data_IF_057014830306
#
_entry.id   IF_057014830306
#
_cell.length_a   1.000
_cell.length_b   1.000
_cell.length_c   1.000
_cell.angle_alpha   90.00
_cell.angle_beta   90.00
_cell.angle_gamma   90.00
#
_symmetry.space_group_name_H-M   'P 1'
#
loop_
_entity.id
_entity.type
_entity.pdbx_description
1 polymer ?
#
# COMPACT_ATOMS: atom_id res chain seq x y z
N UNK A 1 -41.89 17.53 31.59
CA UNK A 1 -40.78 18.08 31.24
C UNK A 1 -39.63 16.66 31.69
N UNK A 2 -39.88 15.76 30.98
CA UNK A 2 -38.92 14.19 31.09
C UNK A 2 -38.25 13.58 30.14
N UNK A 3 -38.52 14.31 28.98
CA UNK A 3 -38.41 13.48 27.56
C UNK A 3 -37.06 14.08 27.33
N UNK A 4 -36.46 15.12 27.38
CA UNK A 4 -35.63 15.72 26.68
C UNK A 4 -33.91 15.50 27.38
N UNK A 5 -34.55 14.94 28.68
CA UNK A 5 -33.15 14.80 29.15
C UNK A 5 -32.56 13.29 28.72
N UNK A 6 -33.55 12.63 28.18
CA UNK A 6 -33.20 10.93 28.04
C UNK A 6 -32.81 10.76 26.55
N UNK A 7 -33.05 11.98 25.85
CA UNK A 7 -32.09 11.93 24.32
C UNK A 7 -30.66 12.76 24.62
N UNK A 8 -30.14 13.35 25.64
CA UNK A 8 -28.89 14.16 26.02
C UNK A 8 -27.97 12.47 26.34
N UNK A 9 -28.41 11.90 27.16
CA UNK A 9 -27.63 10.87 27.93
C UNK A 9 -27.56 9.86 26.74
N UNK A 10 -28.21 9.36 26.05
CA UNK A 10 -28.14 8.39 24.63
C UNK A 10 -27.09 8.77 23.74
N UNK A 11 -26.59 10.12 23.35
CA UNK A 11 -26.01 11.20 22.76
C UNK A 11 -24.76 10.88 23.09
N UNK A 12 -24.16 11.07 24.25
CA UNK A 12 -22.98 11.08 25.07
C UNK A 12 -22.49 9.90 25.44
N UNK A 13 -23.29 8.81 25.11
CA UNK A 13 -22.83 7.13 25.66
C UNK A 13 -21.98 6.71 24.14
N UNK A 14 -22.63 7.28 22.88
CA UNK A 14 -22.18 6.87 21.66
C UNK A 14 -20.81 7.33 21.29
N UNK A 15 -20.56 8.91 21.76
CA UNK A 15 -19.25 9.48 21.59
C UNK A 15 -18.07 8.85 22.77
N UNK A 16 -18.30 8.41 23.55
CA UNK A 16 -17.33 7.67 24.11
C UNK A 16 -16.86 6.17 23.99
N UNK A 17 -17.41 5.40 23.48
CA UNK A 17 -17.26 4.20 22.81
C UNK A 17 -16.15 4.27 21.77
N UNK A 18 -16.25 5.19 20.53
CA UNK A 18 -15.48 4.51 19.60
C UNK A 18 -13.86 5.00 19.73
N UNK A 19 -13.62 5.82 21.02
CA UNK A 19 -12.38 6.21 21.28
C UNK A 19 -11.44 5.17 21.96
N UNK A 20 -12.16 4.20 22.98
CA UNK A 20 -11.55 2.82 23.33
C UNK A 20 -11.08 1.90 22.01
N UNK A 21 -12.10 1.88 21.32
CA UNK A 21 -12.06 1.01 19.95
C UNK A 21 -10.86 0.87 19.14
N UNK A 22 -10.13 2.53 19.67
CA UNK A 22 -8.99 2.86 18.26
C UNK A 22 -7.62 2.40 19.14
N UNK A 23 -7.75 2.23 20.57
CA UNK A 23 -6.16 1.97 21.22
C UNK A 23 -6.21 0.28 21.44
N UNK A 24 -7.66 -0.65 21.29
CA UNK A 24 -7.53 -1.78 21.59
C UNK A 24 -6.71 -2.00 20.13
N UNK A 25 -7.12 -1.91 18.55
CA UNK A 25 -6.49 -2.47 17.46
C UNK A 25 -5.25 -2.07 17.40
N UNK A 26 -4.50 -0.95 17.98
CA UNK A 26 -3.04 -0.55 18.06
C UNK A 26 -2.33 -1.03 18.99
N UNK A 27 -3.13 -1.51 20.22
CA UNK A 27 -2.42 -2.45 20.89
C UNK A 27 -2.01 -4.05 21.02
N UNK A 28 -3.50 -4.40 20.07
CA UNK A 28 -3.35 -5.60 19.55
C UNK A 28 -2.56 -6.54 18.61
N UNK A 29 -2.20 -5.18 17.56
CA UNK A 29 -1.18 -5.20 16.29
C UNK A 29 0.24 -4.99 17.50
N UNK A 30 0.88 -4.33 18.64
CA UNK A 30 1.72 -3.95 19.11
C UNK A 30 2.21 -5.59 19.65
N UNK A 31 1.01 -6.05 20.15
CA UNK A 31 1.04 -7.52 21.08
C UNK A 31 1.71 -8.94 19.98
N UNK A 32 0.58 -8.52 18.91
CA UNK A 32 0.88 -9.94 17.95
C UNK A 32 2.08 -9.55 17.70
N UNK A 33 2.88 -8.21 16.80
CA UNK A 33 4.07 -7.94 16.65
C UNK A 33 5.74 -8.47 17.43
N UNK A 34 5.01 -8.08 18.63
CA UNK A 34 5.91 -8.31 20.34
C UNK A 34 6.08 -10.08 20.09
N UNK A 35 5.02 -10.54 19.74
CA UNK A 35 4.84 -12.17 19.64
C UNK A 35 5.95 -12.76 19.43
N UNK A 36 5.54 -12.23 17.30
CA UNK A 36 6.43 -12.60 16.47
C UNK A 36 7.77 -12.16 16.18
N UNK A 37 8.36 -11.38 17.08
CA UNK A 37 9.51 -10.82 17.52
C UNK A 37 10.63 -12.02 18.30
N UNK A 38 9.14 -12.12 19.55
CA UNK A 38 9.30 -13.48 20.43
C UNK A 38 10.11 -14.78 19.79
N UNK A 39 9.11 -15.47 18.68
CA UNK A 39 9.12 -16.42 18.35
C UNK A 39 10.47 -16.27 17.52
N UNK A 40 10.76 -15.24 16.67
CA UNK A 40 11.87 -14.90 15.52
C UNK A 40 13.05 -15.34 16.56
N UNK A 41 13.12 -14.75 17.70
CA UNK A 41 14.22 -14.88 18.63
C UNK A 41 14.77 -16.00 19.51
N UNK A 42 13.49 -16.75 19.67
CA UNK A 42 13.77 -18.17 20.56
C UNK A 42 14.40 -19.27 19.31
N UNK A 43 14.31 -19.16 17.99
CA UNK A 43 15.06 -19.77 17.24
C UNK A 43 16.52 -20.34 17.29
N UNK A 44 16.92 -19.39 17.44
CA UNK A 44 18.57 -19.17 17.53
C UNK A 44 20.12 -19.59 18.78
N UNK A 45 19.48 -20.79 19.68
CA UNK A 45 19.92 -21.32 20.52
C UNK A 45 19.90 -22.66 20.36
N UNK A 46 21.18 -23.51 19.32
CA UNK A 46 21.50 -24.69 19.67
C UNK A 46 23.28 -24.80 19.09
N UNK A 47 23.88 -24.77 20.04
CA UNK A 47 25.35 -24.85 19.61
C UNK A 47 25.91 -26.41 19.54
N UNK A 48 26.78 -26.34 19.02
CA UNK A 48 27.90 -27.61 19.32
C UNK A 48 28.15 -29.01 18.35
N UNK A 49 29.31 -28.64 17.46
CA UNK A 49 29.96 -29.93 16.64
C UNK A 49 30.69 -29.27 15.90
N UNK A 50 31.87 -29.11 16.75
CA UNK A 50 32.91 -29.03 15.79
C UNK A 50 33.95 -31.16 16.01
N UNK A 51 34.75 -31.18 15.02
CA UNK A 51 35.44 -31.90 15.06
C UNK A 51 37.00 -31.43 14.72
N UNK A 52 38.03 -30.72 15.02
CA UNK A 52 39.62 -30.81 14.34
C UNK A 52 39.93 -32.29 13.54
N UNK A 53 40.62 -32.00 12.26
CA UNK A 53 41.15 -33.20 12.19
C UNK A 53 42.38 -32.26 11.03
N UNK A 54 43.62 -31.80 11.47
CA UNK A 54 45.08 -32.13 11.38
C UNK A 54 45.50 -32.71 10.15
N UNK A 55 46.45 -32.05 9.66
CA UNK A 55 47.95 -32.29 8.63
C UNK A 55 47.64 -32.97 7.49
N UNK A 56 48.06 -32.39 6.28
CA UNK A 56 49.57 -32.23 6.22
C UNK A 56 49.91 -31.96 4.59
N UNK A 57 50.93 -30.89 4.61
CA UNK A 57 51.41 -29.98 3.54
C UNK A 57 52.21 -30.68 1.97
N UNK A 58 51.94 -29.89 1.00
CA UNK A 58 53.08 -29.82 -0.15
C UNK A 58 52.92 -29.34 -1.50
N UNK A 59 53.92 -27.71 -1.39
CA UNK A 59 54.52 -27.72 -2.76
C UNK A 59 53.64 -27.60 -4.13
N UNK A 60 53.92 -26.90 -4.80
CA UNK A 60 55.08 -25.76 -5.91
C UNK A 60 54.25 -24.79 -6.71
N UNK A 61 55.05 -23.55 -6.26
CA UNK A 61 55.39 -22.78 -7.44
C UNK A 61 55.19 -22.63 -8.47
N UNK A 62 55.34 -21.39 -8.61
CA UNK A 62 55.78 -20.64 -10.33
C UNK A 62 54.55 -20.08 -11.01
N UNK A 63 54.70 -18.84 -10.63
CA UNK A 63 54.54 -17.44 -11.61
C UNK A 63 55.78 -17.98 -13.51
N UNK A 64 55.75 -17.44 -14.19
CA UNK A 64 55.41 -15.73 -14.25
C UNK A 64 54.92 -15.46 -15.55
N UNK A 65 54.49 -13.92 -15.25
CA UNK A 65 54.65 -12.92 -16.55
C UNK A 65 54.40 -13.27 -17.87
N UNK A 66 53.82 -12.12 -18.79
CA UNK A 66 53.42 -11.88 -19.91
C UNK A 66 52.61 -10.66 -20.28
N UNK A 67 52.65 -9.65 -20.48
CA UNK A 67 53.09 -9.26 -21.76
C UNK A 67 52.05 -8.75 -22.69
N UNK A 68 51.19 -7.13 -22.34
CA UNK A 68 51.76 -6.32 -23.52
C UNK A 68 50.69 -6.49 -24.50
N UNK A 69 49.66 -5.23 -24.71
CA UNK A 69 50.03 -4.60 -26.15
C UNK A 69 48.84 -3.60 -26.14
N UNK A 70 49.68 -1.93 -26.38
CA UNK A 70 49.24 -1.25 -26.61
C UNK A 70 47.92 -1.15 -27.69
N UNK A 71 46.70 -0.41 -28.15
CA UNK A 71 46.97 0.40 -29.56
C UNK A 71 45.43 1.09 -29.65
N UNK A 72 45.34 2.10 -29.23
CA UNK A 72 44.11 3.18 -30.20
C UNK A 72 45.13 3.20 -31.41
N UNK A 73 45.07 4.09 -32.46
CA UNK A 73 44.25 5.40 -32.57
C UNK A 73 42.61 5.17 -33.52
N UNK A 74 42.31 6.22 -33.94
CA UNK A 74 41.81 7.04 -34.87
C UNK A 74 40.19 6.68 -35.59
N UNK A 75 39.28 8.46 -35.06
CA UNK A 75 38.69 9.02 -36.18
C UNK A 75 39.48 9.47 -37.33
N UNK A 76 38.70 10.07 -38.26
CA UNK A 76 37.58 10.18 -38.66
C UNK A 76 37.24 9.81 -40.45
N UNK A 77 36.67 10.41 -40.96
CA UNK A 77 36.06 11.54 -41.28
C UNK A 77 34.40 11.88 -41.97
N UNK A 78 33.96 13.23 -42.06
CA UNK A 78 32.98 14.39 -41.83
C UNK A 78 32.36 13.85 -43.30
N UNK A 79 30.96 14.21 -43.43
CA UNK A 79 30.08 14.78 -44.53
C UNK A 79 29.74 14.24 -45.45
N UNK A 80 28.42 14.37 -45.92
CA UNK A 80 28.11 14.60 -46.95
C UNK A 80 26.46 14.51 -46.58
N UNK A 81 25.73 15.75 -46.78
CA UNK A 81 24.32 15.89 -46.78
C UNK A 81 23.57 15.49 -47.64
N UNK A 82 22.20 14.78 -47.74
CA UNK A 82 21.24 15.14 -48.68
C UNK A 82 19.82 14.89 -48.32
N UNK A 83 19.11 16.07 -47.95
CA UNK A 83 17.61 16.06 -48.10
C UNK A 83 16.54 14.91 -48.36
N UNK A 84 15.28 14.79 -47.67
CA UNK A 84 14.24 14.41 -47.79
C UNK A 84 13.01 14.72 -47.31
N UNK A 85 12.58 15.23 -47.75
CA UNK A 85 11.31 15.88 -47.34
C UNK A 85 10.16 14.94 -47.03
N UNK A 86 9.39 15.13 -45.66
CA UNK A 86 8.09 14.55 -45.47
C UNK A 86 7.98 13.96 -44.12
N UNK A 87 7.17 14.92 -43.69
CA UNK A 87 6.14 14.35 -42.67
C UNK A 87 6.71 14.40 -40.95
N UNK A 88 7.26 15.65 -40.81
CA UNK A 88 7.27 16.08 -39.09
C UNK A 88 5.91 16.04 -38.50
N UNK A 89 5.49 14.87 -38.20
CA UNK A 89 4.45 14.72 -37.29
C UNK A 89 5.03 14.79 -35.74
N UNK A 90 4.85 15.78 -35.82
CA UNK A 90 4.69 16.58 -34.25
C UNK A 90 3.92 16.43 -33.54
N UNK A 91 3.20 15.21 -32.95
CA UNK A 91 2.52 14.76 -31.82
C UNK A 91 2.69 15.73 -31.12
N UNK A 92 1.77 16.79 -31.15
CA UNK A 92 1.43 17.91 -29.95
C UNK A 92 0.93 16.79 -28.98
N UNK A 93 2.18 16.17 -27.86
CA UNK A 93 1.56 15.49 -26.80
C UNK A 93 1.18 16.45 -26.07
N UNK A 94 -0.42 16.11 -25.89
CA UNK A 94 -1.08 16.92 -25.06
C UNK A 94 -0.39 16.67 -23.63
N UNK A 95 -0.02 18.07 -23.21
CA UNK A 95 0.15 17.62 -21.46
C UNK A 95 -0.96 17.37 -21.12
N UNK A 96 -1.16 16.96 -20.93
CA UNK A 96 -2.34 16.21 -19.66
C UNK A 96 -2.61 16.63 -18.52
N UNK A 97 -2.97 18.36 -18.25
CA UNK A 97 -3.37 18.76 -17.33
C UNK A 97 -4.16 18.06 -16.40
N UNK A 98 -3.71 16.92 -15.56
CA UNK A 98 -4.52 16.02 -14.96
C UNK A 98 -4.88 17.00 -13.47
N UNK A 99 -6.14 17.09 -14.32
CA UNK A 99 -6.95 17.89 -13.02
C UNK A 99 -7.09 17.31 -12.19
N UNK A 100 -6.83 17.71 -10.73
CA UNK A 100 -7.09 17.10 -9.45
C UNK A 100 -8.44 16.98 -9.02
N UNK A 101 -8.41 15.15 -8.80
CA UNK A 101 -9.75 14.57 -8.43
C UNK A 101 -10.23 15.54 -6.86
N UNK A 102 -11.84 15.62 -7.56
CA UNK A 102 -12.40 16.54 -6.64
C UNK A 102 -13.24 15.67 -5.80
N UNK A 103 -13.88 14.08 -6.31
CA UNK A 103 -14.31 13.17 -5.48
C UNK A 103 -13.64 11.56 -5.62
N UNK A 104 -14.54 10.75 -4.91
CA UNK A 104 -13.88 9.81 -4.20
C UNK A 104 -15.20 8.61 -4.79
N UNK A 105 -15.20 8.03 -5.63
CA UNK A 105 -16.32 7.37 -6.33
C UNK A 105 -15.71 5.77 -5.48
N UNK A 106 -14.52 5.61 -6.28
CA UNK A 106 -14.05 4.56 -5.51
C UNK A 106 -13.02 3.59 -5.77
N UNK A 107 -12.47 2.47 -5.20
CA UNK A 107 -11.20 2.02 -4.65
C UNK A 107 -11.06 1.22 -5.56
N UNK A 108 -10.90 0.21 -6.36
CA UNK A 108 -10.93 -1.33 -7.37
C UNK A 108 -12.01 -1.47 -7.69
N UNK A 109 -12.32 -0.16 -8.23
CA UNK A 109 -13.58 -0.53 -8.58
C UNK A 109 -14.94 -0.83 -7.95
N UNK A 110 -15.01 -0.39 -6.54
CA UNK A 110 -15.48 -0.91 -5.75
C UNK A 110 -15.94 0.48 -4.44
N UNK A 111 -17.41 0.74 -4.99
CA UNK A 111 -17.60 1.72 -3.90
C UNK A 111 -18.10 2.03 -2.34
N UNK A 112 -17.79 2.64 -1.87
CA UNK A 112 -19.07 2.68 -0.43
C UNK A 112 -20.23 1.90 -0.31
N UNK A 113 -21.01 2.79 -1.49
CA UNK A 113 -22.43 2.18 -1.38
C UNK A 113 -23.10 1.03 -2.17
N UNK A 114 -21.67 -0.34 -2.11
CA UNK A 114 -21.91 -1.12 -2.74
C UNK A 114 -22.31 -1.68 -1.48
N UNK A 115 -23.05 -3.51 -1.69
CA UNK A 115 -23.58 -4.68 -0.83
C UNK A 115 -22.87 -5.35 -1.23
N UNK A 116 -22.31 -6.67 -0.26
CA UNK A 116 -21.85 -8.27 -0.47
C UNK A 116 -21.99 -8.79 -2.01
N UNK A 117 -23.56 -8.38 -2.45
CA UNK A 117 -23.77 -8.68 -4.13
C UNK A 117 -23.23 -7.89 -5.23
N UNK A 118 -23.08 -6.69 -5.18
CA UNK A 118 -22.51 -5.98 -5.93
C UNK A 118 -21.12 -6.38 -6.31
N UNK A 119 -20.06 -6.47 -4.94
CA UNK A 119 -18.68 -6.51 -4.57
C UNK A 119 -18.85 -8.15 -5.61
N UNK A 120 -19.24 -9.10 -5.69
CA UNK A 120 -19.47 -10.52 -5.53
C UNK A 120 -19.32 -10.42 -7.48
N UNK A 121 -20.46 -9.47 -7.69
CA UNK A 121 -20.72 -9.46 -9.33
C UNK A 121 -19.34 -8.47 -9.66
N UNK A 122 -18.49 -7.79 -8.85
CA UNK A 122 -17.35 -6.57 -9.79
C UNK A 122 -16.22 -7.95 -9.27
N UNK A 123 -16.04 -8.73 -8.39
CA UNK A 123 -14.94 -8.94 -8.45
C UNK A 123 -14.81 -10.63 -8.17
N UNK A 124 -15.46 -11.28 -8.32
CA UNK A 124 -16.33 -12.95 -8.35
C UNK A 124 -16.08 -13.02 -6.62
N UNK A 125 -15.87 -14.56 -6.76
CA UNK A 125 -16.52 -14.73 -5.30
C UNK A 125 -14.81 -14.68 -4.43
N UNK A 126 -14.76 -14.36 -3.09
CA UNK A 126 -13.76 -14.09 -2.39
C UNK A 126 -12.89 -15.39 -1.87
N UNK A 127 -11.40 -15.48 -1.78
CA UNK A 127 -11.05 -16.13 -1.46
C UNK A 127 -11.17 -16.93 0.12
N UNK A 128 -11.38 -15.85 1.08
CA UNK A 128 -12.01 -16.34 2.35
C UNK A 128 -13.10 -15.21 3.09
N UNK A 129 -14.08 -15.51 3.78
CA UNK A 129 -14.98 -14.69 4.53
C UNK A 129 -14.51 -14.80 5.66
N UNK A 130 -14.12 -13.44 6.75
CA UNK A 130 -14.06 -13.71 7.75
C UNK A 130 -14.88 -12.78 8.44
N UNK A 131 -15.24 -13.38 9.43
CA UNK A 131 -16.17 -12.59 10.67
C UNK A 131 -15.60 -11.97 11.84
N UNK A 132 -15.74 -10.97 12.68
CA UNK A 132 -14.94 -10.80 13.49
C UNK A 132 -16.16 -11.26 15.04
N UNK A 133 -15.63 -11.79 15.36
CA UNK A 133 -16.51 -12.41 16.73
C UNK A 133 -17.09 -11.87 17.82
N UNK A 134 -16.11 -10.34 17.68
CA UNK A 134 -16.26 -9.33 18.94
C UNK A 134 -17.22 -8.18 18.11
N UNK A 135 -17.13 -8.17 16.61
CA UNK A 135 -18.27 -7.30 15.87
C UNK A 135 -19.19 -8.01 15.08
N UNK A 136 -20.66 -8.33 15.49
CA UNK A 136 -21.63 -9.22 15.02
C UNK A 136 -22.17 -8.15 14.11
N UNK A 137 -21.86 -8.58 12.93
CA UNK A 137 -22.02 -7.45 11.46
C UNK A 137 -21.30 -7.43 10.87
N UNK A 138 -20.15 -7.35 11.10
CA UNK A 138 -18.97 -6.99 10.69
C UNK A 138 -18.29 -8.29 9.92
N UNK A 139 -18.24 -8.51 8.03
CA UNK A 139 -17.41 -9.44 7.48
C UNK A 139 -16.28 -9.08 6.78
N UNK A 140 -15.35 -9.58 6.57
CA UNK A 140 -14.32 -8.74 5.59
C UNK A 140 -14.15 -9.96 4.27
N UNK A 141 -14.48 -9.35 2.87
CA UNK A 141 -14.39 -10.37 2.10
C UNK A 141 -12.21 -10.25 1.47
N UNK A 142 -11.70 -11.00 1.35
CA UNK A 142 -10.69 -11.65 0.93
C UNK A 142 -10.33 -11.64 -0.10
N UNK A 143 -9.50 -10.83 -1.22
CA UNK A 143 -9.06 -10.88 -2.16
C UNK A 143 -7.78 -10.96 -2.21
N UNK A 144 -7.39 -11.34 -3.34
CA UNK A 144 -5.27 -11.72 -3.80
C UNK A 144 -4.63 -10.30 -3.42
N UNK A 145 -5.63 -9.18 -3.80
CA UNK A 145 -5.08 -7.93 -4.36
C UNK A 145 -6.25 -6.68 -3.29
N UNK A 146 -6.98 -6.98 -2.49
CA UNK A 146 -7.94 -6.10 -1.58
C UNK A 146 -8.87 -6.81 -0.88
N UNK A 147 -9.10 -6.22 0.39
CA UNK A 147 -9.94 -6.26 1.34
C UNK A 147 -11.12 -5.59 1.31
N UNK A 148 -11.95 -6.40 1.69
CA UNK A 148 -13.55 -5.57 1.59
C UNK A 148 -14.22 -5.44 2.92
N UNK A 149 -14.21 -4.61 3.77
CA UNK A 149 -15.00 -5.01 5.18
C UNK A 149 -16.48 -4.53 4.89
N UNK A 150 -17.56 -5.30 5.12
CA UNK A 150 -18.49 -4.91 5.31
C UNK A 150 -18.90 -4.81 6.80
N UNK A 151 -20.13 -3.66 6.47
CA UNK A 151 -20.91 -3.68 8.24
C UNK A 151 -22.60 -3.89 7.79
N UNK A 152 -23.68 -4.19 7.93
CA UNK A 152 -25.06 -4.20 7.81
C UNK A 152 -24.89 -4.81 6.46
N UNK A 153 -23.87 -5.70 5.42
CA UNK A 153 -24.10 -5.90 3.82
C UNK A 153 -24.21 -4.82 3.47
N UNK A 154 -23.32 -3.34 3.85
CA UNK A 154 -22.73 -2.14 3.30
C UNK A 154 -21.50 -1.98 3.36
N UNK A 155 -20.70 -1.87 2.21
CA UNK A 155 -19.39 -2.11 2.06
C UNK A 155 -18.81 -0.27 3.32
N UNK A 156 -17.97 -1.28 4.52
CA UNK A 156 -17.25 -0.23 5.45
C UNK A 156 -16.27 0.45 5.10
N UNK A 157 -14.97 -0.42 4.26
CA UNK A 157 -13.75 -0.15 4.19
C UNK A 157 -13.16 -0.94 2.61
N UNK A 158 -12.94 -0.10 1.72
CA UNK A 158 -12.03 -1.26 0.92
C UNK A 158 -10.60 -0.89 1.36
N UNK A 159 -9.94 -2.11 1.25
CA UNK A 159 -8.05 -1.64 1.62
C UNK A 159 -7.53 -2.36 0.73
N UNK A 160 -6.64 -1.56 -0.03
CA UNK A 160 -5.33 -2.67 -0.68
C UNK A 160 -3.76 -2.66 -0.23
N UNK A 161 -3.28 -3.80 0.23
CA UNK A 161 -2.11 -4.04 0.66
C UNK A 161 -1.15 -3.24 -0.38
N UNK A 162 -0.09 -3.13 0.23
CA UNK A 162 1.28 -2.47 -0.54
C UNK A 162 1.60 -3.54 -1.57
N UNK A 163 1.34 -5.05 -1.04
CA UNK A 163 1.92 -5.93 -2.41
C UNK A 163 1.51 -5.83 -3.57
N UNK A 164 -0.02 -5.12 -3.98
CA UNK A 164 -0.35 -4.71 -5.01
C UNK A 164 0.47 -4.09 -6.16
N UNK A 165 0.99 -3.04 -5.78
CA UNK A 165 1.98 -2.14 -6.36
C UNK A 165 1.01 -1.44 -6.99
N UNK A 166 0.10 -1.53 -7.33
CA UNK A 166 -1.15 -0.17 -8.28
C UNK A 166 -2.22 -0.22 -7.43
N UNK A 167 -3.36 0.76 -8.08
CA UNK A 167 -4.17 0.63 -7.25
C UNK A 167 -4.91 1.80 -8.43
N UNK A 168 -6.28 1.72 -8.38
CA UNK A 168 -7.34 2.07 -8.92
C UNK A 168 -8.32 3.04 -8.27
N UNK A 169 -7.88 4.46 -8.27
CA UNK A 169 -8.80 5.45 -7.87
C UNK A 169 -10.00 5.92 -8.62
N UNK A 170 -11.35 5.56 -9.10
CA UNK A 170 -12.22 5.90 -9.92
C UNK A 170 -11.78 5.29 -10.94
N UNK A 171 -11.59 6.03 -12.06
CA UNK A 171 -11.18 5.18 -13.24
C UNK A 171 -9.73 5.47 -13.80
N UNK A 172 -8.55 5.96 -12.77
CA UNK A 172 -7.38 6.14 -12.65
C UNK A 172 -6.81 4.84 -12.20
N UNK A 173 -6.26 4.43 -12.57
CA UNK A 173 -4.91 3.71 -12.65
C UNK A 173 -3.64 4.55 -12.26
N UNK A 174 -3.04 4.26 -11.01
CA UNK A 174 -1.63 4.66 -10.79
C UNK A 174 -0.98 3.70 -9.71
N UNK A 175 0.46 4.22 -9.77
CA UNK A 175 1.09 3.35 -8.67
C UNK A 175 0.80 3.47 -7.42
N UNK A 176 1.01 2.47 -6.45
CA UNK A 176 0.87 3.19 -4.88
C UNK A 176 1.56 3.45 -4.45
N UNK A 177 2.25 4.99 -4.35
CA UNK A 177 3.03 5.81 -3.64
C UNK A 177 2.61 7.15 -3.63
N UNK A 178 2.88 7.94 -2.37
CA UNK A 178 2.59 8.90 -2.55
C UNK A 178 2.74 10.04 -3.27
N UNK A 179 3.75 9.95 -4.40
CA UNK A 179 4.46 10.84 -5.06
C UNK A 179 2.72 10.87 -6.20
N UNK A 180 2.44 9.80 -6.68
CA UNK A 180 1.54 9.51 -7.48
C UNK A 180 0.00 9.44 -7.46
N UNK A 181 -0.24 9.20 -5.74
CA UNK A 181 -1.60 9.97 -5.17
C UNK A 181 -1.80 10.88 -4.82
N UNK A 182 -0.65 11.87 -4.24
CA UNK A 182 -0.53 13.44 -4.65
C UNK A 182 -0.75 14.19 -6.12
N UNK A 183 -0.57 13.47 -6.87
CA UNK A 183 -0.20 13.75 -7.99
C UNK A 183 -1.82 13.46 -9.10
N UNK A 184 -2.75 12.80 -8.01
CA UNK A 184 -4.01 12.81 -8.59
C UNK A 184 -5.16 13.35 -7.40
N UNK A 185 -4.08 13.68 -6.39
CA UNK A 185 -5.20 13.88 -5.18
C UNK A 185 -5.20 15.34 -4.86
N UNK A 186 -3.82 15.75 -5.41
CA UNK A 186 -3.33 17.21 -4.60
C UNK A 186 -2.39 16.62 -3.36
N UNK A 187 -2.33 17.72 -2.59
CA UNK A 187 -1.57 17.81 -1.40
C UNK A 187 -2.69 17.32 -0.29
N UNK A 188 -2.25 16.22 0.71
CA UNK A 188 -3.33 15.62 1.99
C UNK A 188 -4.08 16.30 3.03
N UNK A 189 -5.14 16.32 3.42
CA UNK A 189 -5.58 17.36 4.12
C UNK A 189 -5.40 16.90 5.31
N UNK A 190 -5.09 16.43 5.80
CA UNK A 190 -4.11 15.52 7.15
C UNK A 190 -2.76 14.56 7.22
N UNK A 191 -2.15 14.82 8.55
CA UNK A 191 -1.09 13.90 8.02
C UNK A 191 -1.01 13.54 9.72
N UNK A 192 -1.14 12.11 9.74
CA UNK A 192 -0.57 11.53 10.98
C UNK A 192 0.34 10.62 10.83
N UNK A 193 0.93 10.10 12.37
CA UNK A 193 2.28 9.40 12.55
C UNK A 193 2.54 7.84 11.62
N UNK A 194 1.03 7.64 11.13
CA UNK A 194 1.01 5.80 10.38
C UNK A 194 0.59 6.23 9.26
N UNK A 195 0.30 7.66 8.38
CA UNK A 195 -0.37 8.00 7.13
C UNK A 195 -0.60 9.41 6.75
N UNK A 196 -1.21 9.27 5.55
CA UNK A 196 -1.51 10.87 5.34
C UNK A 196 -3.09 10.67 4.97
N UNK A 197 -3.69 11.27 4.88
CA UNK A 197 -5.28 11.42 4.53
C UNK A 197 -5.90 12.21 3.60
N UNK A 198 -6.65 12.04 2.50
CA UNK A 198 -6.91 12.93 1.49
C UNK A 198 -8.40 12.57 1.84
N UNK A 199 -9.19 13.76 1.99
CA UNK A 199 -10.62 13.96 1.88
C UNK A 199 -11.50 14.27 0.31
N UNK A 200 -12.29 13.71 0.21
CA UNK A 200 -13.35 14.32 -0.47
C UNK A 200 -14.82 14.42 -0.40
N UNK A 201 -15.14 15.11 0.52
CA UNK A 201 -16.72 15.47 0.91
C UNK A 201 -17.00 14.34 2.35
N UNK A 202 -17.50 13.49 1.96
CA UNK A 202 -17.73 12.45 3.09
C UNK A 202 -16.74 11.28 2.88
N UNK A 203 -16.17 11.17 1.50
CA UNK A 203 -15.15 9.98 1.62
C UNK A 203 -13.91 9.86 1.91
N UNK A 204 -12.90 9.15 2.10
CA UNK A 204 -11.70 9.22 2.41
C UNK A 204 -10.54 8.01 2.20
N UNK A 205 -9.78 8.71 1.87
CA UNK A 205 -8.45 7.66 1.48
C UNK A 205 -7.26 7.85 2.67
N UNK A 206 -7.08 6.87 3.19
CA UNK A 206 -5.57 6.82 4.09
C UNK A 206 -4.67 6.04 3.51
N UNK A 207 -3.47 6.83 3.29
CA UNK A 207 -2.55 6.08 3.08
C UNK A 207 -1.51 5.67 3.82
N UNK A 208 -1.69 4.68 4.64
CA UNK A 208 -0.75 3.97 5.86
C UNK A 208 0.68 4.11 5.35
N UNK A 209 1.69 4.31 5.84
CA UNK A 209 3.09 4.32 6.03
C UNK A 209 3.96 3.72 6.96
N UNK A 210 5.14 3.06 6.57
CA UNK A 210 6.20 3.10 7.87
C UNK A 210 6.41 4.35 8.30
N UNK A 211 6.69 4.54 9.51
CA UNK A 211 6.96 5.79 10.14
C UNK A 211 8.39 6.19 9.80
N UNK A 212 9.39 5.42 10.05
CA UNK A 212 10.58 5.16 9.46
C UNK A 212 11.18 5.32 8.10
N UNK A 213 10.51 4.38 7.39
CA UNK A 213 11.01 4.58 6.07
C UNK A 213 9.94 5.57 5.27
N UNK A 214 8.50 5.51 5.41
CA UNK A 214 7.75 6.50 4.35
C UNK A 214 7.45 4.90 3.51
N UNK A 215 7.72 4.18 3.55
CA UNK A 215 6.72 3.35 2.75
C UNK A 215 5.56 2.94 3.05
N UNK A 216 4.69 2.72 2.04
CA UNK A 216 3.37 1.95 1.60
C UNK A 216 3.15 0.87 2.32
N UNK A 217 2.24 1.02 3.20
CA UNK A 217 1.88 -0.47 3.90
C UNK A 217 0.66 -1.09 3.37
N UNK A 218 -0.53 -0.37 3.38
CA UNK A 218 -1.61 0.02 2.54
C UNK A 218 -2.58 1.22 2.04
N UNK A 219 -3.18 0.93 1.52
CA UNK A 219 -4.16 2.47 0.99
C UNK A 219 -5.43 1.55 1.55
N UNK A 220 -6.43 2.73 2.25
CA UNK A 220 -7.84 2.64 2.71
C UNK A 220 -8.69 3.55 2.55
N UNK A 221 -9.87 3.15 1.65
CA UNK A 221 -10.87 3.94 1.40
C UNK A 221 -12.37 3.36 2.32
N UNK A 222 -12.35 4.75 3.08
CA UNK A 222 -13.77 4.72 3.68
C UNK A 222 -14.39 5.79 4.18
N UNK A 223 -15.63 6.28 4.66
CA UNK A 223 -16.50 7.35 5.21
C UNK A 223 -16.06 7.61 6.19
N UNK A 224 -15.95 9.64 6.79
CA UNK A 224 -15.64 10.15 7.45
C UNK A 224 -16.03 10.03 8.63
N UNK A 225 -17.67 9.18 8.81
CA UNK A 225 -18.58 8.63 9.85
C UNK A 225 -18.00 7.59 10.18
N UNK A 226 -17.22 6.75 9.63
CA UNK A 226 -16.21 5.56 10.05
C UNK A 226 -15.01 5.88 10.91
N UNK A 227 -14.49 7.35 10.99
CA UNK A 227 -13.67 7.82 12.17
C UNK A 227 -14.25 8.46 13.06
#
# INVERSE_FOLDING_TARGET
MNVLMREKEAQMLTHVTGYQRRFYRLALFALVVTLILLVLKGTSSGRIGEPEVVLSPAVISMLPEGSDDSSLPVSPPKLAAQEDAGTASNLSQAVSSSSILTSLVSLEGISLEDNTADVTAKKGAPLTKVEDPQFIGETIYQYPDVNVGFYEDVVAFVQVPARAGRIQINDQEISLTLADIKQLLGEPDFVAEDGVVFQRKEALIKLFMQPDTQNPISIDYYHLSST
#
